data_IF_776049108160
#
_entry.id   IF_776049108160
#
_cell.length_a   1.000
_cell.length_b   1.000
_cell.length_c   1.000
_cell.angle_alpha   90.00
_cell.angle_beta   90.00
_cell.angle_gamma   90.00
#
_symmetry.space_group_name_H-M   'P 1'
#
loop_
_entity.id
_entity.type
_entity.pdbx_description
1 polymer ?
#
# COMPACT_ATOMS: atom_id res chain seq x y z
N UNK A 1 101.14 2.74 -29.64
CA UNK A 1 99.92 3.38 -30.67
C UNK A 1 99.15 1.68 -30.89
N UNK A 2 97.80 1.02 -30.50
CA UNK A 2 96.68 2.14 -30.61
C UNK A 2 96.18 1.33 -29.30
N UNK A 3 94.69 1.88 -28.50
CA UNK A 3 94.17 1.73 -27.31
C UNK A 3 93.00 0.51 -28.01
N UNK A 4 92.94 -0.35 -27.17
CA UNK A 4 91.62 -0.90 -27.60
C UNK A 4 90.52 -0.38 -26.06
N UNK A 5 89.84 0.17 -26.74
CA UNK A 5 88.72 0.64 -26.28
C UNK A 5 87.32 0.09 -26.81
N UNK A 6 87.05 -1.25 -26.41
CA UNK A 6 85.72 -1.79 -26.55
C UNK A 6 84.59 -1.44 -26.03
N UNK A 7 83.85 -0.29 -26.41
CA UNK A 7 82.72 0.05 -26.31
C UNK A 7 81.28 -1.13 -25.69
N UNK A 8 80.94 -0.65 -24.71
CA UNK A 8 79.61 -0.99 -24.07
C UNK A 8 78.68 -0.75 -24.88
N UNK A 9 78.27 -1.87 -25.98
CA UNK A 9 77.16 -1.70 -26.74
C UNK A 9 76.13 -2.36 -26.09
N UNK A 10 74.66 -1.50 -25.64
CA UNK A 10 73.77 -1.53 -25.22
C UNK A 10 72.87 -2.72 -25.41
N UNK A 11 73.08 -4.15 -24.50
CA UNK A 11 71.71 -5.02 -23.82
C UNK A 11 70.52 -4.28 -23.41
N UNK A 12 70.37 -2.97 -23.80
CA UNK A 12 69.30 -1.96 -23.23
C UNK A 12 68.25 -2.15 -23.92
N UNK A 13 67.55 -2.42 -25.08
CA UNK A 13 66.73 -2.59 -26.02
C UNK A 13 65.39 -3.85 -25.65
N UNK A 14 65.93 -4.76 -25.68
CA UNK A 14 64.90 -6.21 -25.34
C UNK A 14 64.37 -6.38 -23.97
N UNK A 15 64.26 -5.89 -23.14
CA UNK A 15 63.83 -5.56 -21.73
C UNK A 15 62.84 -4.22 -21.60
N UNK A 16 63.42 -3.50 -21.78
CA UNK A 16 62.26 -2.39 -22.44
C UNK A 16 60.81 -2.88 -23.22
N UNK A 17 61.46 -3.77 -24.15
CA UNK A 17 60.33 -3.76 -24.79
C UNK A 17 59.29 -4.98 -24.88
N UNK A 18 59.94 -5.71 -23.38
CA UNK A 18 59.37 -7.06 -22.95
C UNK A 18 58.54 -5.82 -21.96
N UNK A 19 59.03 -5.23 -21.03
CA UNK A 19 58.02 -4.81 -19.87
C UNK A 19 56.78 -4.02 -20.71
N UNK A 20 56.72 -3.69 -21.64
CA UNK A 20 55.82 -2.70 -22.54
C UNK A 20 54.84 -3.69 -23.34
N UNK A 21 55.05 -5.12 -23.71
CA UNK A 21 54.47 -5.61 -23.88
C UNK A 21 53.97 -6.51 -23.36
N UNK A 22 54.62 -6.84 -21.61
CA UNK A 22 53.83 -7.24 -20.58
C UNK A 22 52.36 -6.36 -19.86
N UNK A 23 53.18 -5.03 -19.81
CA UNK A 23 51.83 -3.57 -19.51
C UNK A 23 51.17 -3.98 -20.69
N UNK A 24 50.99 -4.22 -21.82
CA UNK A 24 50.33 -4.03 -23.05
C UNK A 24 49.02 -5.52 -22.73
N UNK A 25 50.23 -6.69 -22.62
CA UNK A 25 49.40 -7.74 -22.60
C UNK A 25 47.92 -7.66 -21.04
N UNK A 26 48.98 -7.52 -20.02
CA UNK A 26 47.91 -6.83 -18.40
C UNK A 26 46.98 -5.66 -18.89
N UNK A 27 46.86 -4.92 -19.62
CA UNK A 27 45.89 -3.89 -20.07
C UNK A 27 44.49 -4.25 -21.01
N UNK A 28 45.36 -5.22 -21.71
CA UNK A 28 44.23 -6.09 -22.26
C UNK A 28 43.32 -6.88 -21.82
N UNK A 29 44.30 -7.53 -20.64
CA UNK A 29 43.58 -8.43 -19.59
C UNK A 29 42.63 -7.60 -18.93
N UNK A 30 43.00 -6.68 -18.48
CA UNK A 30 41.92 -6.00 -17.37
C UNK A 30 40.91 -5.14 -18.32
N UNK A 31 41.47 -4.79 -19.72
CA UNK A 31 39.96 -4.35 -20.87
C UNK A 31 39.45 -5.24 -21.41
N UNK A 32 39.51 -6.93 -21.50
CA UNK A 32 38.08 -7.07 -21.49
C UNK A 32 36.60 -7.15 -20.32
N UNK A 33 36.26 -6.60 -21.21
CA UNK A 33 34.89 -5.68 -20.36
C UNK A 33 34.08 -7.04 -19.32
N UNK A 34 34.16 -6.95 -18.57
CA UNK A 34 32.90 -8.09 -17.60
C UNK A 34 31.71 -7.16 -18.24
N UNK A 35 30.70 -7.96 -19.24
CA UNK A 35 29.47 -7.68 -19.43
C UNK A 35 28.91 -8.33 -18.09
N UNK A 36 29.04 -7.68 -16.96
CA UNK A 36 28.08 -8.46 -16.02
C UNK A 36 26.55 -7.74 -15.56
N UNK A 37 25.60 -8.44 -16.61
CA UNK A 37 24.07 -7.94 -16.16
C UNK A 37 24.50 -7.75 -14.95
N UNK A 38 24.45 -6.24 -14.57
CA UNK A 38 23.65 -5.77 -13.15
C UNK A 38 22.50 -6.33 -12.85
N UNK A 39 21.86 -6.56 -11.57
CA UNK A 39 21.17 -7.50 -11.37
C UNK A 39 19.87 -6.88 -12.09
N UNK A 40 19.37 -7.78 -12.86
CA UNK A 40 18.21 -7.48 -13.65
C UNK A 40 16.97 -6.77 -13.30
N UNK A 41 16.42 -5.54 -14.65
CA UNK A 41 15.35 -4.78 -13.79
C UNK A 41 14.25 -6.09 -13.14
N UNK A 42 13.99 -5.73 -12.22
CA UNK A 42 12.65 -6.49 -10.75
C UNK A 42 11.79 -6.74 -11.39
N UNK A 43 10.85 -7.85 -12.39
CA UNK A 43 9.81 -7.78 -13.26
C UNK A 43 8.94 -7.97 -12.06
N UNK A 44 9.00 -7.43 -10.74
CA UNK A 44 7.43 -7.03 -10.05
C UNK A 44 6.92 -6.34 -10.26
N UNK A 45 5.78 -6.55 -10.55
CA UNK A 45 4.69 -5.48 -11.11
C UNK A 45 3.76 -5.18 -9.45
N UNK A 46 4.26 -3.76 -9.54
CA UNK A 46 3.56 -3.47 -8.23
C UNK A 46 2.22 -4.15 -8.17
N UNK A 47 1.33 -4.36 -6.88
CA UNK A 47 0.07 -4.64 -7.11
C UNK A 47 -0.72 -3.30 -7.19
N UNK A 48 -1.37 -2.72 -8.44
CA UNK A 48 -2.14 -1.41 -8.35
C UNK A 48 -2.99 -1.67 -7.81
N UNK A 49 -2.80 -0.31 -7.05
CA UNK A 49 -3.62 0.43 -6.31
C UNK A 49 -5.26 -0.03 -6.75
N UNK A 50 -6.64 -0.30 -5.93
CA UNK A 50 -7.46 -0.32 -6.69
C UNK A 50 -8.13 1.04 -7.07
N UNK A 51 -8.65 1.73 -7.52
CA UNK A 51 -8.72 3.14 -8.10
C UNK A 51 -10.48 3.05 -7.49
N UNK A 52 -10.77 3.87 -7.05
CA UNK A 52 -11.58 4.14 -5.86
C UNK A 52 -12.71 5.06 -7.24
N UNK A 53 -13.72 4.75 -8.21
CA UNK A 53 -14.39 5.28 -9.06
C UNK A 53 -15.86 6.08 -8.04
N UNK A 54 -15.87 7.50 -8.76
CA UNK A 54 -16.71 7.85 -7.41
C UNK A 54 -17.83 8.21 -7.91
N UNK A 55 -18.80 7.73 -6.88
CA UNK A 55 -20.62 8.27 -7.24
C UNK A 55 -21.28 8.66 -8.64
N UNK A 56 -21.93 9.07 -9.17
CA UNK A 56 -22.24 9.49 -10.09
C UNK A 56 -23.70 10.02 -9.49
N UNK A 57 -24.49 11.33 -9.94
CA UNK A 57 -25.31 11.43 -9.23
C UNK A 57 -26.98 10.89 -9.34
N UNK A 58 -27.49 10.56 -8.24
CA UNK A 58 -28.47 9.51 -7.94
C UNK A 58 -27.93 7.75 -8.23
N UNK A 59 -26.40 7.29 -8.18
CA UNK A 59 -26.12 6.23 -8.15
C UNK A 59 -26.27 6.12 -6.41
N UNK A 60 -26.31 4.77 -6.92
CA UNK A 60 -26.48 3.71 -5.21
C UNK A 60 -25.48 2.64 -5.47
N UNK A 61 -24.56 2.23 -4.70
CA UNK A 61 -24.23 0.90 -4.36
C UNK A 61 -24.10 0.39 -3.33
N UNK A 62 -24.87 -0.98 -3.11
CA UNK A 62 -25.34 -1.81 -3.98
C UNK A 62 -26.37 -1.65 -4.73
N UNK A 63 -26.19 -1.47 -6.19
CA UNK A 63 -27.74 -1.59 -7.09
C UNK A 63 -28.65 -2.39 -7.35
N UNK A 64 -29.02 -2.43 -5.73
CA UNK A 64 -30.65 -3.11 -5.58
C UNK A 64 -31.02 -1.88 -4.49
N UNK A 65 -32.44 -1.58 -3.93
CA UNK A 65 -32.82 -0.76 -3.04
C UNK A 65 -32.60 -1.20 -1.52
N UNK A 66 -32.25 0.02 -1.02
CA UNK A 66 -31.87 0.18 0.07
C UNK A 66 -32.65 -0.55 1.11
N UNK A 67 -33.50 -1.08 1.44
CA UNK A 67 -33.91 -1.84 2.27
C UNK A 67 -34.58 -3.50 1.75
N UNK A 68 -33.52 -3.69 0.80
CA UNK A 68 -33.32 -5.12 0.49
C UNK A 68 -32.34 -5.72 1.75
N UNK A 69 -32.26 -7.25 1.53
CA UNK A 69 -30.96 -8.32 2.09
C UNK A 69 -29.56 -7.68 1.77
N UNK A 70 -29.48 -7.40 1.08
CA UNK A 70 -28.22 -7.13 0.08
C UNK A 70 -27.66 -6.20 0.39
N UNK A 71 -28.50 -4.92 0.69
CA UNK A 71 -27.79 -3.38 1.28
C UNK A 71 -28.45 -3.61 2.40
N UNK A 72 -29.08 -2.70 2.67
CA UNK A 72 -29.52 -2.43 4.54
C UNK A 72 -30.47 -3.02 5.22
N UNK A 73 -31.15 -4.11 4.45
CA UNK A 73 -31.70 -4.89 5.06
C UNK A 73 -33.54 -3.53 5.26
N UNK A 74 -34.68 -4.74 5.80
CA UNK A 74 -36.14 -3.98 6.27
C UNK A 74 -35.90 -2.97 7.19
N UNK A 75 -36.52 -2.03 6.75
CA UNK A 75 -36.75 -1.13 8.08
C UNK A 75 -37.40 -1.83 9.20
N UNK A 76 -36.79 -1.25 10.44
CA UNK A 76 -37.58 -1.17 11.64
C UNK A 76 -38.32 -0.33 12.25
N UNK A 77 -38.81 -0.34 13.20
CA UNK A 77 -39.86 1.16 13.76
C UNK A 77 -38.74 2.18 14.20
N UNK A 78 -39.35 3.55 13.83
CA UNK A 78 -38.71 4.51 14.26
C UNK A 78 -38.88 4.84 15.60
N UNK A 79 -37.11 5.13 16.28
CA UNK A 79 -37.53 5.04 17.67
C UNK A 79 -37.65 6.50 17.89
N UNK A 80 -38.11 6.95 19.13
CA UNK A 80 -38.17 8.22 19.66
C UNK A 80 -37.52 8.25 21.21
N UNK A 81 -37.54 9.12 21.55
CA UNK A 81 -36.18 9.39 23.15
C UNK A 81 -36.90 8.89 24.06
N UNK A 82 -38.41 8.50 24.48
CA UNK A 82 -39.12 7.61 25.63
C UNK A 82 -38.94 6.35 25.16
N UNK A 83 -38.48 5.52 24.19
CA UNK A 83 -38.49 4.82 23.38
C UNK A 83 -37.52 3.30 24.39
N UNK A 84 -37.93 2.26 24.97
CA UNK A 84 -37.19 1.27 25.17
C UNK A 84 -35.61 1.27 24.35
N UNK A 85 -35.75 0.72 23.40
CA UNK A 85 -34.58 1.29 22.22
C UNK A 85 -34.12 2.37 22.11
N UNK A 86 -34.24 3.10 22.13
CA UNK A 86 -33.17 4.22 22.57
C UNK A 86 -32.10 4.22 23.52
N UNK A 87 -32.55 3.61 24.24
CA UNK A 87 -31.19 3.46 25.16
C UNK A 87 -29.87 2.12 24.27
N UNK A 88 -30.04 1.42 23.35
CA UNK A 88 -29.55 0.91 22.67
C UNK A 88 -28.42 1.58 21.83
N UNK A 89 -29.26 2.85 21.49
CA UNK A 89 -28.30 4.25 20.19
C UNK A 89 -27.12 4.73 21.29
N UNK A 90 -26.27 5.14 20.83
CA UNK A 90 -24.76 5.41 21.61
C UNK A 90 -25.05 6.67 20.67
N UNK A 91 -24.33 7.82 21.56
CA UNK A 91 -24.07 9.30 21.01
C UNK A 91 -22.32 9.28 20.82
N UNK A 92 -22.33 9.29 19.36
CA UNK A 92 -20.51 9.50 18.52
C UNK A 92 -20.27 11.10 19.14
N UNK A 93 -18.78 11.11 19.49
CA UNK A 93 -17.92 12.13 19.89
C UNK A 93 -16.68 12.60 19.21
N UNK A 94 -16.60 11.55 18.31
CA UNK A 94 -15.21 11.91 17.61
C UNK A 94 -15.26 13.43 17.18
N UNK A 95 -14.09 14.13 17.27
CA UNK A 95 -13.18 14.84 16.76
C UNK A 95 -13.23 14.95 15.66
N UNK A 96 -12.87 14.41 14.61
CA UNK A 96 -12.93 14.12 13.20
C UNK A 96 -13.86 14.79 12.71
N UNK A 97 -15.19 14.06 13.36
CA UNK A 97 -16.39 14.30 12.51
C UNK A 97 -17.03 15.42 12.86
N UNK A 98 -17.67 16.54 11.76
CA UNK A 98 -17.96 18.05 12.13
C UNK A 98 -19.58 17.58 11.91
N UNK A 99 -20.54 17.64 12.99
CA UNK A 99 -21.76 18.06 13.01
C UNK A 99 -22.46 18.65 12.98
N UNK A 100 -23.33 18.97 12.16
CA UNK A 100 -23.88 20.26 11.76
C UNK A 100 -24.63 20.47 12.71
N UNK A 101 -25.76 19.63 13.09
CA UNK A 101 -26.87 20.14 14.18
C UNK A 101 -27.32 21.11 14.37
N UNK A 102 -27.95 21.31 13.39
CA UNK A 102 -29.05 22.48 12.99
C UNK A 102 -30.32 22.92 14.54
N UNK A 103 -30.20 21.86 15.13
CA UNK A 103 -31.50 22.29 16.26
C UNK A 103 -30.80 22.17 17.86
N UNK A 104 -29.76 22.15 17.79
CA UNK A 104 -28.62 22.00 19.38
C UNK A 104 -29.60 20.84 20.08
N UNK A 105 -29.78 19.99 19.59
CA UNK A 105 -30.09 19.07 20.08
C UNK A 105 -29.34 17.36 20.78
N UNK A 106 -28.14 17.73 19.85
CA UNK A 106 -27.31 16.58 19.75
C UNK A 106 -28.12 15.04 19.15
N UNK A 107 -29.21 15.28 18.41
CA UNK A 107 -29.77 14.30 17.77
C UNK A 107 -28.74 13.82 16.73
N UNK A 108 -28.14 14.07 16.05
CA UNK A 108 -27.16 14.14 14.46
C UNK A 108 -26.08 13.11 15.24
N UNK A 109 -25.87 12.72 16.70
CA UNK A 109 -24.89 12.21 16.81
C UNK A 109 -25.31 10.70 17.46
N UNK A 110 -26.89 10.57 17.91
CA UNK A 110 -26.79 9.09 18.23
C UNK A 110 -27.19 8.85 17.06
N UNK A 111 -26.90 7.20 16.73
CA UNK A 111 -26.28 6.39 16.07
C UNK A 111 -26.21 5.13 16.92
N UNK A 112 -26.56 3.57 15.96
CA UNK A 112 -26.41 2.66 16.21
C UNK A 112 -24.57 2.42 16.43
N UNK A 113 -24.27 0.88 17.39
CA UNK A 113 -23.32 1.12 17.05
C UNK A 113 -22.49 0.68 16.13
N UNK A 114 -22.73 -0.06 15.09
CA UNK A 114 -22.46 -0.22 13.70
C UNK A 114 -22.29 0.64 12.63
N UNK A 115 -22.78 2.07 12.84
CA UNK A 115 -22.82 2.97 12.20
C UNK A 115 -21.53 3.51 13.38
N UNK A 116 -21.44 3.67 13.90
CA UNK A 116 -20.18 4.22 14.78
C UNK A 116 -18.84 3.76 14.44
N UNK A 117 -19.01 2.47 14.52
CA UNK A 117 -17.57 1.61 14.01
C UNK A 117 -17.09 1.95 12.27
N UNK A 118 -18.32 2.19 11.39
CA UNK A 118 -18.19 2.76 10.34
C UNK A 118 -17.45 3.70 10.00
N UNK A 119 -17.76 4.60 11.10
CA UNK A 119 -17.04 6.14 11.23
C UNK A 119 -15.90 6.16 11.80
N UNK A 120 -15.59 5.47 12.64
CA UNK A 120 -14.44 5.61 12.86
C UNK A 120 -13.28 4.28 12.89
N UNK A 121 -13.79 3.52 12.19
CA UNK A 121 -12.68 2.36 11.85
C UNK A 121 -11.85 2.41 10.72
N UNK A 122 -11.64 3.80 10.06
CA UNK A 122 -10.80 4.81 8.99
C UNK A 122 -9.34 4.41 9.15
N UNK A 123 -9.05 2.97 9.28
CA UNK A 123 -7.54 2.51 9.30
C UNK A 123 -7.75 0.82 9.19
N UNK A 124 -8.56 -0.20 9.27
CA UNK A 124 -8.93 -1.45 9.19
C UNK A 124 -8.59 -1.87 7.68
N UNK A 125 -8.40 -2.26 6.71
CA UNK A 125 -8.42 -2.96 5.08
C UNK A 125 -9.79 -3.36 5.39
N UNK A 126 -11.10 -3.08 4.24
CA UNK A 126 -12.06 -3.71 4.08
C UNK A 126 -11.96 -5.08 3.66
N UNK A 127 -10.58 -6.08 3.99
CA UNK A 127 -10.42 -6.90 3.97
C UNK A 127 -10.47 -7.73 5.43
N UNK A 128 -10.05 -6.85 6.72
CA UNK A 128 -9.72 -7.37 7.82
C UNK A 128 -11.28 -6.95 8.67
N UNK A 129 -12.13 -5.83 7.61
CA UNK A 129 -13.79 -5.74 8.02
C UNK A 129 -14.42 -6.88 7.63
N UNK A 130 -14.18 -7.64 6.35
CA UNK A 130 -14.81 -8.89 5.96
C UNK A 130 -14.16 -9.80 6.98
N UNK A 131 -12.74 -10.49 7.20
CA UNK A 131 -12.84 -11.62 7.96
C UNK A 131 -13.25 -11.36 9.63
N UNK A 132 -13.04 -9.97 10.23
CA UNK A 132 -13.61 -9.68 11.50
C UNK A 132 -15.23 -10.31 11.44
N UNK A 133 -15.56 -9.85 10.46
CA UNK A 133 -17.43 -10.71 10.18
C UNK A 133 -17.25 -11.83 10.02
N UNK A 134 -16.69 -12.63 9.64
CA UNK A 134 -16.55 -14.68 9.29
C UNK A 134 -16.54 -15.17 10.87
N UNK A 135 -15.15 -14.29 11.44
CA UNK A 135 -14.87 -14.41 12.95
C UNK A 135 -16.11 -13.91 13.89
N UNK A 136 -16.89 -13.43 14.23
CA UNK A 136 -17.63 -13.33 14.50
C UNK A 136 -18.87 -13.16 14.55
N UNK A 137 -19.39 -14.33 13.54
CA UNK A 137 -20.10 -15.21 12.91
C UNK A 137 -20.64 -16.45 13.91
N UNK A 138 -18.97 -16.98 13.88
CA UNK A 138 -18.61 -18.41 14.36
C UNK A 138 -18.46 -18.21 15.71
N UNK A 139 -18.88 -17.07 16.19
CA UNK A 139 -19.11 -16.63 17.85
C UNK A 139 -20.82 -16.69 18.05
N UNK A 140 -21.90 -16.66 17.38
CA UNK A 140 -22.95 -16.46 17.39
C UNK A 140 -23.22 -14.58 17.32
N UNK A 141 -22.20 -13.86 17.28
CA UNK A 141 -22.74 -12.43 17.12
C UNK A 141 -23.25 -11.92 15.87
N UNK A 142 -24.48 -11.72 15.59
CA UNK A 142 -24.78 -11.76 14.19
C UNK A 142 -24.55 -9.79 13.81
N UNK A 143 -23.39 -10.33 13.24
CA UNK A 143 -23.52 -8.73 12.84
C UNK A 143 -23.83 -8.58 11.26
N UNK A 144 -25.16 -7.74 11.14
CA UNK A 144 -25.70 -7.29 10.16
C UNK A 144 -24.47 -6.42 9.67
N UNK A 145 -24.23 -6.59 8.69
CA UNK A 145 -23.42 -5.22 7.81
C UNK A 145 -24.42 -4.75 7.34
N UNK A 146 -25.05 -3.53 7.79
CA UNK A 146 -25.65 -3.19 6.62
C UNK A 146 -24.64 -2.05 5.77
N UNK A 147 -24.78 -2.19 4.43
CA UNK A 147 -23.99 -1.72 3.81
C UNK A 147 -25.12 -0.53 3.42
#
# INVERSE_FOLDING_TARGET
MVQKETLRICNRPFSILKKHIFLLLCFALFYTGVYACSPGRSGARRRSIRKLTPLVFKQHVPNVPENSLGASGPSEKRIQRGDARFKELILNYNADIVYKDKRGTGADRVMTQVEIDFHTMRGLSWNLCYKLRDTLETQGMRLVLKF
#
